data_IF_287524034584
#
_entry.id   IF_287524034584
#
_cell.length_a   1.000
_cell.length_b   1.000
_cell.length_c   1.000
_cell.angle_alpha   90.00
_cell.angle_beta   90.00
_cell.angle_gamma   90.00
#
_symmetry.space_group_name_H-M   'P 1'
#
loop_
_entity.id
_entity.type
_entity.pdbx_description
1 polymer ?
#
# COMPACT_ATOMS: atom_id res chain seq x y z
N UNK A 1 -97.75 -21.17 -23.39
CA UNK A 1 -98.37 -22.18 -22.23
C UNK A 1 -97.43 -23.49 -21.82
N UNK A 2 -96.45 -22.90 -20.51
CA UNK A 2 -95.84 -23.98 -19.75
C UNK A 2 -96.81 -25.06 -19.30
N UNK A 3 -96.65 -26.59 -20.10
CA UNK A 3 -96.42 -27.63 -18.92
C UNK A 3 -95.73 -28.92 -19.11
N UNK A 4 -94.86 -29.27 -18.10
CA UNK A 4 -94.72 -30.51 -18.05
C UNK A 4 -95.20 -31.57 -19.01
N UNK A 5 -93.87 -32.48 -19.44
CA UNK A 5 -93.64 -33.57 -19.45
C UNK A 5 -92.05 -34.26 -20.00
N UNK A 6 -91.18 -33.07 -19.21
CA UNK A 6 -89.50 -33.21 -19.49
C UNK A 6 -89.37 -34.15 -17.89
N UNK A 7 -89.59 -35.63 -17.46
CA UNK A 7 -89.14 -36.33 -16.45
C UNK A 7 -89.38 -37.35 -16.99
N UNK A 8 -89.56 -38.45 -17.80
CA UNK A 8 -89.35 -39.80 -17.73
C UNK A 8 -88.43 -40.04 -18.75
N UNK A 9 -88.12 -39.50 -20.08
CA UNK A 9 -86.76 -40.01 -20.52
C UNK A 9 -85.38 -39.75 -19.81
N UNK A 10 -85.03 -38.71 -18.97
CA UNK A 10 -84.28 -38.68 -18.12
C UNK A 10 -83.58 -39.74 -17.00
N UNK A 11 -84.92 -40.04 -16.43
CA UNK A 11 -85.14 -40.99 -15.68
C UNK A 11 -84.75 -42.43 -16.09
N UNK A 12 -85.04 -42.79 -17.15
CA UNK A 12 -84.38 -43.94 -18.28
C UNK A 12 -83.07 -43.43 -18.22
N UNK A 13 -82.70 -42.76 -18.92
CA UNK A 13 -80.91 -42.94 -19.15
C UNK A 13 -80.33 -42.58 -17.98
N UNK A 14 -80.33 -42.19 -16.91
CA UNK A 14 -79.71 -41.83 -15.29
C UNK A 14 -80.00 -43.91 -14.80
N UNK A 15 -80.89 -44.74 -14.93
CA UNK A 15 -81.27 -45.81 -14.50
C UNK A 15 -80.22 -46.84 -15.44
N UNK A 16 -79.98 -46.66 -16.64
CA UNK A 16 -79.53 -47.31 -17.94
C UNK A 16 -77.61 -47.06 -17.30
N UNK A 17 -77.21 -45.78 -16.58
CA UNK A 17 -75.87 -45.45 -16.12
C UNK A 17 -75.40 -46.05 -14.97
N UNK A 18 -76.74 -46.76 -14.08
CA UNK A 18 -76.74 -47.08 -13.02
C UNK A 18 -76.64 -48.92 -12.39
N UNK A 19 -76.83 -49.23 -13.82
CA UNK A 19 -77.12 -50.87 -14.13
C UNK A 19 -75.90 -51.39 -14.50
N UNK A 20 -74.73 -50.14 -15.23
CA UNK A 20 -73.50 -50.88 -15.30
C UNK A 20 -72.77 -50.84 -14.30
N UNK A 21 -72.89 -50.60 -12.41
CA UNK A 21 -72.28 -50.57 -11.94
C UNK A 21 -72.04 -52.37 -11.45
N UNK A 22 -71.86 -53.39 -12.16
CA UNK A 22 -71.41 -54.60 -11.47
C UNK A 22 -70.38 -54.57 -10.44
N UNK A 23 -70.34 -54.98 -9.30
CA UNK A 23 -69.50 -55.08 -8.03
C UNK A 23 -68.23 -55.65 -8.47
N UNK A 24 -66.67 -54.70 -8.38
CA UNK A 24 -66.22 -54.98 -8.50
C UNK A 24 -65.36 -55.26 -7.26
N UNK A 25 -66.06 -56.86 -7.09
CA UNK A 25 -65.72 -57.44 -5.69
C UNK A 25 -63.80 -57.07 -6.04
N UNK A 26 -63.00 -56.30 -5.27
CA UNK A 26 -61.68 -56.37 -4.89
C UNK A 26 -61.19 -57.69 -4.47
N UNK A 27 -61.07 -58.69 -5.45
CA UNK A 27 -60.19 -59.89 -5.44
C UNK A 27 -58.64 -59.94 -4.83
N UNK A 28 -58.46 -59.59 -3.12
CA UNK A 28 -57.35 -59.70 -2.67
C UNK A 28 -56.61 -61.17 -3.10
N UNK A 29 -56.09 -60.26 -4.04
CA UNK A 29 -54.27 -61.44 -4.51
C UNK A 29 -53.82 -61.70 -3.66
N UNK A 30 -54.05 -62.72 -2.35
CA UNK A 30 -53.16 -63.09 -1.60
C UNK A 30 -51.69 -62.92 -1.84
N UNK A 31 -51.15 -63.36 -3.19
CA UNK A 31 -49.63 -63.77 -3.07
C UNK A 31 -48.97 -62.23 -3.82
N UNK A 32 -49.84 -61.45 -4.40
CA UNK A 32 -49.46 -60.10 -4.75
C UNK A 32 -48.79 -59.09 -3.47
N UNK A 33 -50.23 -59.31 -2.62
CA UNK A 33 -49.70 -58.45 -1.02
C UNK A 33 -49.19 -59.12 -0.25
N UNK A 34 -48.39 -60.29 -0.27
CA UNK A 34 -47.17 -61.10 0.41
C UNK A 34 -46.17 -60.62 -0.20
N UNK A 35 -45.90 -60.41 -1.57
CA UNK A 35 -44.68 -59.67 -2.64
C UNK A 35 -44.58 -58.31 -1.97
N UNK A 36 -45.68 -57.75 -2.03
CA UNK A 36 -45.41 -56.61 -1.62
C UNK A 36 -44.77 -55.97 -0.27
N UNK A 37 -45.27 -56.76 0.79
CA UNK A 37 -45.05 -57.24 1.77
C UNK A 37 -43.34 -57.65 1.67
N UNK A 38 -43.06 -58.54 0.79
CA UNK A 38 -41.81 -59.05 1.15
C UNK A 38 -41.09 -57.98 0.51
N UNK A 39 -40.99 -57.35 -0.93
CA UNK A 39 -40.66 -55.85 -1.16
C UNK A 39 -40.43 -54.69 -0.01
N UNK A 40 -41.57 -54.38 0.45
CA UNK A 40 -42.08 -53.54 1.92
C UNK A 40 -40.64 -53.77 2.65
N UNK A 41 -40.79 -54.83 3.34
CA UNK A 41 -39.67 -55.29 4.30
C UNK A 41 -37.80 -55.40 3.47
N UNK A 42 -38.00 -55.72 2.05
CA UNK A 42 -36.54 -55.59 1.45
C UNK A 42 -36.25 -54.00 1.74
N UNK A 43 -37.01 -52.86 1.19
CA UNK A 43 -36.92 -51.92 0.78
C UNK A 43 -36.81 -51.37 2.28
N UNK A 44 -37.27 -51.16 3.26
CA UNK A 44 -36.94 -51.21 4.44
C UNK A 44 -35.67 -51.38 5.00
N UNK A 45 -34.88 -52.64 4.74
CA UNK A 45 -33.51 -53.03 5.01
C UNK A 45 -32.90 -52.21 4.22
N UNK A 46 -33.12 -51.68 2.96
CA UNK A 46 -31.97 -51.06 2.20
C UNK A 46 -32.33 -49.28 2.58
N UNK A 47 -33.22 -48.83 3.25
CA UNK A 47 -33.33 -47.73 3.37
C UNK A 47 -32.50 -47.52 4.74
N UNK A 48 -32.23 -48.15 5.85
CA UNK A 48 -31.59 -48.38 6.79
C UNK A 48 -30.08 -48.65 6.46
N UNK A 49 -29.80 -49.28 5.61
CA UNK A 49 -28.76 -49.38 5.01
C UNK A 49 -28.03 -47.83 4.36
N UNK A 50 -28.76 -47.08 3.74
CA UNK A 50 -28.70 -46.26 3.14
C UNK A 50 -28.69 -45.28 3.98
N UNK A 51 -29.19 -45.52 4.61
CA UNK A 51 -29.30 -44.43 6.11
C UNK A 51 -28.20 -43.82 6.85
N UNK A 52 -27.83 -45.64 6.87
CA UNK A 52 -26.10 -46.03 7.42
C UNK A 52 -24.95 -45.24 6.95
N UNK A 53 -25.23 -45.63 5.94
CA UNK A 53 -23.90 -45.02 4.68
C UNK A 53 -23.97 -43.47 4.34
N UNK A 54 -25.20 -42.65 4.70
CA UNK A 54 -25.15 -41.14 4.82
C UNK A 54 -25.24 -40.95 5.98
N UNK A 55 -25.23 -41.42 6.91
CA UNK A 55 -24.73 -41.24 8.63
C UNK A 55 -22.44 -40.91 8.26
N UNK A 56 -22.03 -41.91 7.92
CA UNK A 56 -21.03 -42.20 7.41
C UNK A 56 -19.82 -41.18 6.33
N UNK A 57 -20.97 -41.09 5.33
CA UNK A 57 -20.75 -40.37 4.66
C UNK A 57 -20.85 -38.70 4.52
N UNK A 58 -21.62 -38.07 5.27
CA UNK A 58 -22.04 -36.74 5.92
C UNK A 58 -21.14 -36.20 6.91
N UNK A 59 -20.26 -37.92 7.66
CA UNK A 59 -19.65 -37.05 8.80
C UNK A 59 -18.39 -37.15 8.05
N UNK A 60 -17.98 -37.89 7.47
CA UNK A 60 -16.44 -37.10 6.70
C UNK A 60 -16.77 -36.06 5.24
N UNK A 61 -17.69 -35.91 4.74
CA UNK A 61 -18.10 -34.83 4.25
C UNK A 61 -17.58 -33.57 5.53
N UNK A 62 -18.05 -33.78 6.51
CA UNK A 62 -17.94 -32.69 7.30
C UNK A 62 -16.59 -32.46 7.83
N UNK A 63 -15.74 -33.41 8.07
CA UNK A 63 -14.56 -33.36 8.40
C UNK A 63 -13.88 -33.09 6.93
N UNK A 64 -13.72 -33.43 5.85
CA UNK A 64 -13.31 -32.92 4.64
C UNK A 64 -13.44 -31.67 4.40
N UNK A 65 -14.42 -30.49 4.56
CA UNK A 65 -14.45 -29.79 4.55
C UNK A 65 -13.96 -28.74 6.04
N UNK A 66 -13.98 -29.32 6.89
CA UNK A 66 -13.16 -28.91 8.23
C UNK A 66 -11.65 -29.17 7.56
N UNK A 67 -10.77 -29.78 6.84
CA UNK A 67 -9.54 -29.81 6.90
C UNK A 67 -9.25 -28.72 5.44
N UNK A 68 -10.33 -28.63 4.83
CA UNK A 68 -10.09 -27.91 3.73
C UNK A 68 -10.32 -26.76 4.37
N UNK A 69 -11.22 -25.68 5.10
CA UNK A 69 -10.71 -24.60 6.07
C UNK A 69 -9.85 -24.56 6.09
N UNK A 70 -9.23 -25.45 7.21
CA UNK A 70 -8.20 -25.49 7.49
C UNK A 70 -6.71 -25.64 6.52
N UNK A 71 -6.64 -25.97 5.60
CA UNK A 71 -5.88 -25.66 4.39
C UNK A 71 -6.16 -24.00 4.14
N UNK A 72 -7.48 -23.52 3.37
CA UNK A 72 -7.69 -22.56 3.27
C UNK A 72 -7.10 -21.30 4.41
N UNK A 73 -7.64 -21.33 5.51
CA UNK A 73 -6.56 -20.58 6.48
C UNK A 73 -5.04 -20.43 6.43
N UNK A 74 -4.53 -21.62 6.09
CA UNK A 74 -2.99 -22.02 6.46
C UNK A 74 -1.93 -21.06 5.27
N UNK A 75 -3.04 -21.51 4.04
CA UNK A 75 -2.91 -20.78 2.71
C UNK A 75 -2.60 -19.34 2.94
N UNK A 76 -3.54 -18.65 3.33
CA UNK A 76 -4.21 -17.34 3.69
C UNK A 76 -3.12 -16.90 4.45
N UNK A 77 -2.48 -17.71 5.70
CA UNK A 77 -1.22 -17.00 6.47
C UNK A 77 -0.38 -17.25 5.79
N UNK A 78 0.36 -17.92 5.07
CA UNK A 78 1.71 -18.42 4.04
C UNK A 78 1.36 -17.11 3.55
N UNK A 79 0.50 -16.68 2.30
CA UNK A 79 0.19 -15.63 1.23
C UNK A 79 0.56 -14.02 2.31
N UNK A 80 -0.10 -13.78 3.37
CA UNK A 80 0.55 -13.06 4.30
C UNK A 80 1.43 -12.43 4.81
N UNK A 81 2.36 -13.86 4.98
CA UNK A 81 4.03 -13.97 5.36
C UNK A 81 4.76 -13.22 4.62
N UNK A 82 3.99 -13.84 3.02
CA UNK A 82 4.89 -13.61 2.02
C UNK A 82 5.00 -11.94 1.79
N UNK A 83 3.73 -11.71 1.43
CA UNK A 83 3.71 -9.80 1.17
C UNK A 83 4.36 -9.30 2.32
N UNK A 84 4.68 -9.58 3.45
CA UNK A 84 5.13 -8.95 4.34
C UNK A 84 7.24 -9.04 4.22
N UNK A 85 7.14 -9.98 4.06
CA UNK A 85 8.79 -10.25 3.64
C UNK A 85 8.85 -9.82 2.15
N UNK A 86 8.20 -9.58 0.99
CA UNK A 86 8.45 -9.08 0.21
C UNK A 86 8.26 -7.30 0.42
N UNK A 87 7.58 -6.72 1.14
CA UNK A 87 7.63 -5.23 2.15
C UNK A 87 8.91 -5.30 2.30
N UNK A 88 9.52 -5.92 3.35
CA UNK A 88 10.77 -5.99 3.72
C UNK A 88 12.07 -5.74 2.87
N UNK A 89 11.94 -6.66 1.95
CA UNK A 89 13.16 -6.70 0.80
C UNK A 89 12.89 -5.75 -0.41
N UNK A 90 11.59 -4.99 -0.22
CA UNK A 90 11.45 -3.69 -1.17
C UNK A 90 11.94 -2.39 -0.53
N UNK A 91 11.99 -2.50 1.27
CA UNK A 91 12.21 -1.40 1.97
C UNK A 91 14.24 -1.56 1.89
N UNK A 92 14.40 -3.35 2.09
CA UNK A 92 15.77 -3.23 2.10
C UNK A 92 17.02 -2.34 0.79
N UNK A 93 15.88 -3.01 -0.48
CA UNK A 93 16.83 -2.40 -1.64
C UNK A 93 16.93 -0.88 -1.85
N UNK A 94 15.46 -0.42 -1.08
CA UNK A 94 15.77 0.95 -1.76
C UNK A 94 16.78 1.99 -0.30
N UNK A 95 16.74 0.79 0.83
CA UNK A 95 17.78 1.41 1.93
C UNK A 95 19.13 1.15 1.54
N UNK A 96 19.72 0.53 0.75
CA UNK A 96 20.63 0.10 0.38
C UNK A 96 20.90 1.06 -1.11
N UNK A 97 20.25 1.69 -1.59
CA UNK A 97 20.29 2.70 -2.73
C UNK A 97 20.35 4.46 -1.63
N UNK A 98 19.75 4.00 -0.43
CA UNK A 98 19.49 5.44 0.15
C UNK A 98 20.80 5.86 0.59
N UNK A 99 21.05 4.53 1.62
CA UNK A 99 22.43 4.91 2.45
C UNK A 99 23.78 6.01 1.63
N UNK A 100 24.23 5.30 0.27
CA UNK A 100 25.17 6.33 0.26
C UNK A 100 25.05 7.86 -0.13
N UNK A 101 23.87 8.48 -0.73
CA UNK A 101 22.68 9.38 -0.63
C UNK A 101 23.01 10.26 0.25
N UNK A 102 22.30 9.47 1.75
CA UNK A 102 22.81 10.00 3.14
C UNK A 102 24.41 10.08 3.48
N UNK A 103 24.82 9.52 2.74
CA UNK A 103 26.33 9.60 3.42
C UNK A 103 26.61 10.88 2.83
N UNK A 104 26.41 11.02 1.59
CA UNK A 104 26.61 12.29 0.76
C UNK A 104 26.33 13.59 1.18
N UNK A 105 24.71 13.91 1.44
CA UNK A 105 24.47 14.70 2.28
C UNK A 105 25.23 15.47 3.45
N UNK A 106 25.70 13.95 4.48
CA UNK A 106 26.20 14.30 5.41
C UNK A 106 27.61 14.88 5.18
N UNK A 107 28.36 14.75 4.26
CA UNK A 107 29.79 14.64 3.66
C UNK A 107 29.74 16.34 3.18
N UNK A 108 28.64 16.65 1.95
CA UNK A 108 28.34 18.11 1.80
C UNK A 108 28.19 18.83 3.26
N UNK A 109 26.99 18.61 3.64
CA UNK A 109 27.21 19.33 4.95
C UNK A 109 28.48 19.87 5.62
N UNK A 110 29.27 18.66 6.38
CA UNK A 110 30.46 19.12 6.93
C UNK A 110 31.20 20.11 5.82
N UNK A 111 31.42 20.19 4.54
CA UNK A 111 31.70 20.91 3.98
C UNK A 111 31.46 22.23 4.30
N UNK A 112 29.96 22.42 3.93
CA UNK A 112 29.49 23.96 4.14
C UNK A 112 29.79 24.47 5.32
N UNK A 113 29.50 23.66 6.58
CA UNK A 113 29.94 24.15 7.72
C UNK A 113 31.53 24.56 8.01
N UNK A 114 32.56 23.73 7.37
CA UNK A 114 33.61 24.04 7.40
C UNK A 114 33.94 25.01 6.54
N UNK A 115 33.47 25.59 5.63
CA UNK A 115 33.51 26.83 4.92
C UNK A 115 32.71 28.14 5.41
N UNK A 116 32.02 28.18 6.05
CA UNK A 116 30.96 29.12 6.65
C UNK A 116 32.18 29.30 8.03
N UNK A 117 32.88 27.99 8.46
CA UNK A 117 33.66 28.30 10.09
C UNK A 117 34.95 29.23 9.51
N UNK A 118 35.56 28.56 8.27
CA UNK A 118 36.31 29.77 7.48
C UNK A 118 36.45 31.22 7.17
N UNK A 119 35.16 31.23 6.82
CA UNK A 119 34.56 32.46 6.16
C UNK A 119 33.12 32.83 6.77
N UNK A 120 33.38 33.60 7.96
CA UNK A 120 31.96 33.67 9.00
C UNK A 120 31.71 34.64 7.48
N UNK A 121 31.70 35.40 6.88
CA UNK A 121 31.14 36.18 5.09
C UNK A 121 29.95 35.37 4.72
N UNK A 122 30.46 34.46 4.81
CA UNK A 122 29.36 32.82 4.10
C UNK A 122 28.36 32.42 4.82
N UNK A 123 27.98 32.89 5.81
CA UNK A 123 27.03 32.67 6.88
C UNK A 123 25.60 32.80 6.08
N UNK A 124 25.22 34.04 6.41
CA UNK A 124 24.06 34.56 4.97
C UNK A 124 23.67 33.70 4.07
N UNK A 125 24.75 33.35 3.28
CA UNK A 125 24.41 32.21 1.83
C UNK A 125 24.08 30.64 2.24
N UNK A 126 25.26 30.31 3.14
CA UNK A 126 24.10 29.17 3.81
C UNK A 126 23.65 29.10 4.49
N UNK A 127 22.79 29.95 5.37
CA UNK A 127 21.46 30.06 6.32
C UNK A 127 20.49 29.79 6.00
N UNK A 128 19.80 30.34 4.66
CA UNK A 128 18.69 30.16 3.58
C UNK A 128 18.60 28.92 2.92
N UNK A 129 19.90 28.47 2.39
CA UNK A 129 19.63 27.36 1.46
C UNK A 129 19.89 25.72 2.53
N UNK A 130 20.38 25.93 3.82
CA UNK A 130 20.47 25.27 5.37
C UNK A 130 19.03 25.48 5.89
N UNK A 131 17.83 25.73 5.71
CA UNK A 131 16.90 26.38 6.28
C UNK A 131 15.64 25.32 5.27
N UNK A 132 15.90 25.89 3.93
CA UNK A 132 15.45 24.83 2.74
C UNK A 132 15.36 23.47 3.08
N UNK A 133 16.78 22.90 3.08
CA UNK A 133 17.05 21.65 3.22
C UNK A 133 16.62 20.88 4.54
N UNK A 134 16.69 21.54 5.52
CA UNK A 134 15.81 21.05 7.23
C UNK A 134 14.25 21.23 6.37
N UNK A 135 13.85 21.84 6.13
CA UNK A 135 12.16 21.89 5.99
C UNK A 135 11.79 21.01 5.03
N UNK A 136 12.86 20.26 3.64
CA UNK A 136 12.67 19.31 3.37
C UNK A 136 12.80 17.72 3.90
N UNK A 137 13.86 17.71 4.79
CA UNK A 137 14.11 16.69 5.55
C UNK A 137 13.07 16.54 6.36
N UNK A 138 12.42 17.57 6.87
CA UNK A 138 11.14 17.27 8.14
C UNK A 138 10.33 16.58 7.26
N UNK A 139 9.70 17.04 5.51
CA UNK A 139 8.72 16.58 5.08
C UNK A 139 8.58 15.00 5.38
N UNK A 140 10.55 14.41 4.45
CA UNK A 140 10.66 13.62 4.29
C UNK A 140 10.31 12.74 5.34
N UNK A 141 10.96 13.49 6.57
CA UNK A 141 10.86 12.72 7.85
C UNK A 141 9.41 12.23 7.99
N UNK A 142 8.46 13.53 7.90
CA UNK A 142 7.16 12.86 8.01
C UNK A 142 6.49 11.99 7.49
N UNK A 143 6.86 12.17 6.16
CA UNK A 143 6.04 11.12 5.40
C UNK A 143 6.91 9.39 5.42
N UNK A 144 8.20 9.58 6.04
CA UNK A 144 8.58 8.40 6.36
C UNK A 144 7.67 8.04 7.81
N UNK A 145 7.78 8.84 8.28
CA UNK A 145 6.59 8.62 9.69
C UNK A 145 5.21 7.61 9.55
N UNK A 146 4.74 8.40 8.45
CA UNK A 146 2.75 8.27 7.96
C UNK A 146 3.15 6.52 7.31
N UNK A 147 3.94 6.39 6.71
CA UNK A 147 4.63 4.84 5.65
C UNK A 147 4.45 4.00 7.09
N UNK A 148 5.12 4.54 7.77
CA UNK A 148 5.41 3.33 8.94
C UNK A 148 4.29 3.18 9.45
N UNK A 149 3.04 4.00 10.42
CA UNK A 149 2.02 4.10 10.55
C UNK A 149 0.85 3.44 9.62
N UNK A 150 1.58 3.37 8.47
CA UNK A 150 -0.08 2.43 7.83
C UNK A 150 1.04 1.48 6.90
N UNK A 151 2.10 0.84 7.52
CA UNK A 151 2.30 -0.57 7.46
C UNK A 151 1.70 -1.85 6.95
N UNK A 152 0.23 -1.72 7.56
CA UNK A 152 -0.54 -2.42 7.60
C UNK A 152 -1.10 -2.33 6.00
N UNK A 153 -1.14 -1.16 5.47
CA UNK A 153 -2.26 -1.07 4.38
C UNK A 153 -0.95 -0.78 3.50
N UNK A 154 0.43 -0.75 3.87
CA UNK A 154 2.02 -0.94 2.39
C UNK A 154 1.64 -2.66 2.32
N UNK A 155 1.24 -3.03 3.25
CA UNK A 155 1.33 -4.79 3.46
C UNK A 155 0.69 -5.61 1.99
N UNK A 156 -1.02 -4.79 2.02
CA UNK A 156 -2.22 -5.22 1.43
C UNK A 156 -2.12 -4.22 -0.43
N UNK A 157 -1.32 -3.75 -0.19
CA UNK A 157 -1.09 -2.38 -1.63
C UNK A 157 -0.15 -3.46 -2.51
N UNK A 158 -0.48 -3.50 -4.22
CA UNK A 158 0.36 -3.77 -5.30
C UNK A 158 1.95 -3.59 -4.94
N UNK A 159 2.78 -4.31 -5.23
CA UNK A 159 4.23 -4.60 -5.38
C UNK A 159 4.82 -3.05 -6.27
N UNK A 160 3.97 -2.86 -7.32
CA UNK A 160 4.66 -1.77 -8.06
C UNK A 160 4.34 -0.33 -7.35
N UNK A 161 3.20 -0.57 -5.89
CA UNK A 161 2.54 1.09 -5.72
C UNK A 161 3.50 0.89 -4.41
N UNK A 162 3.33 0.06 -3.98
CA UNK A 162 4.85 0.55 -2.56
C UNK A 162 5.79 0.18 -3.12
N UNK A 163 6.67 0.02 -4.07
CA UNK A 163 7.68 0.37 -4.80
C UNK A 163 7.85 2.14 -4.92
N UNK A 164 6.61 2.30 -5.87
CA UNK A 164 6.48 4.10 -5.95
C UNK A 164 6.61 5.20 -4.91
N UNK A 165 6.15 4.43 -3.90
CA UNK A 165 6.29 5.30 -2.56
C UNK A 165 7.67 5.29 -1.86
N UNK A 166 8.02 3.99 -2.10
CA UNK A 166 9.76 3.81 -1.68
C UNK A 166 10.56 4.79 -2.19
N UNK A 167 10.12 4.43 -3.64
CA UNK A 167 11.07 4.94 -4.85
C UNK A 167 10.53 6.99 -4.50
N UNK A 168 9.60 8.01 -4.39
CA UNK A 168 9.59 8.98 -3.65
C UNK A 168 10.49 9.42 -2.66
N UNK A 169 11.01 8.21 -1.61
CA UNK A 169 11.77 8.58 -0.62
C UNK A 169 13.31 8.80 -1.23
N UNK A 170 13.85 8.17 -2.08
CA UNK A 170 15.06 7.96 -2.96
C UNK A 170 15.28 9.56 -3.73
N UNK A 171 14.29 9.92 -3.87
CA UNK A 171 13.93 10.95 -5.11
C UNK A 171 14.38 12.35 -4.12
N UNK A 172 13.46 12.41 -2.69
CA UNK A 172 13.88 13.59 -2.17
C UNK A 172 15.30 13.40 -1.21
N UNK A 173 15.85 12.22 -1.15
CA UNK A 173 17.44 12.32 -0.85
C UNK A 173 18.22 12.80 -1.57
N UNK A 174 17.92 12.45 -2.88
CA UNK A 174 18.65 12.89 -4.21
C UNK A 174 18.58 14.32 -4.32
N UNK A 175 17.00 15.12 -3.86
CA UNK A 175 17.24 16.45 -3.76
C UNK A 175 17.47 17.17 -3.00
N UNK A 176 17.62 16.79 -1.54
CA UNK A 176 18.83 17.17 -0.52
C UNK A 176 19.93 17.09 -1.03
N UNK A 177 20.65 15.91 -1.13
CA UNK A 177 21.83 15.87 -1.72
C UNK A 177 22.15 16.74 -2.65
N UNK A 178 21.38 17.36 -3.80
CA UNK A 178 21.53 18.11 -5.11
C UNK A 178 22.04 19.46 -3.97
N UNK A 179 21.15 19.61 -3.43
CA UNK A 179 20.63 21.10 -2.77
C UNK A 179 22.08 21.33 -2.13
N UNK A 180 22.48 20.60 -1.04
CA UNK A 180 23.74 20.35 -0.55
C UNK A 180 24.96 20.76 -1.30
N UNK A 181 25.21 19.84 -2.12
CA UNK A 181 26.49 20.05 -3.31
C UNK A 181 26.40 21.02 -3.97
N UNK A 182 25.27 21.88 -4.79
CA UNK A 182 24.85 22.75 -4.89
C UNK A 182 25.90 24.30 -4.21
N UNK A 183 24.90 23.94 -3.02
CA UNK A 183 25.41 25.28 -2.05
C UNK A 183 27.40 24.58 -1.49
N UNK A 184 27.57 24.07 -1.42
CA UNK A 184 28.90 23.47 -0.94
C UNK A 184 29.78 24.12 -2.45
N UNK A 185 29.52 23.98 -3.54
CA UNK A 185 30.03 24.08 -4.44
C UNK A 185 30.30 25.87 -4.74
N UNK A 186 29.07 26.61 -4.48
CA UNK A 186 28.90 28.26 -4.34
C UNK A 186 29.67 28.44 -3.80
N UNK A 187 29.65 27.79 -2.24
CA UNK A 187 30.55 28.51 -1.27
C UNK A 187 31.73 28.09 -1.33
N UNK A 188 32.42 27.29 -1.97
CA UNK A 188 33.66 26.87 -2.18
C UNK A 188 34.16 28.07 -3.37
N UNK A 189 33.42 28.20 -4.64
CA UNK A 189 33.74 29.47 -5.36
C UNK A 189 33.82 30.58 -5.04
N UNK A 190 32.90 31.03 -3.89
CA UNK A 190 32.84 32.51 -2.80
C UNK A 190 34.44 32.60 -2.23
N UNK A 191 34.61 31.54 -1.80
CA UNK A 191 35.62 31.25 -0.78
C UNK A 191 36.76 31.99 -1.59
N UNK A 192 37.34 31.09 -3.20
CA UNK A 192 38.40 31.42 -3.60
C UNK A 192 38.37 32.96 -4.44
N UNK A 193 37.29 32.86 -4.53
CA UNK A 193 37.03 34.66 -5.12
C UNK A 193 37.77 35.48 -4.00
N UNK A 194 36.97 35.29 -2.99
CA UNK A 194 37.38 36.59 -1.44
C UNK A 194 38.74 36.69 -1.42
N UNK A 195 39.65 35.27 -1.33
CA UNK A 195 40.77 35.33 -1.48
C UNK A 195 41.98 35.39 -2.34
N UNK A 196 41.20 35.62 -3.49
CA UNK A 196 42.24 36.17 -4.28
C UNK A 196 41.92 37.75 -4.45
N UNK A 197 40.37 38.59 -4.40
CA UNK A 197 40.17 39.97 -3.59
C UNK A 197 41.61 40.58 -2.48
N UNK A 198 41.42 39.64 -1.80
CA UNK A 198 42.45 39.88 -0.34
C UNK A 198 43.90 39.68 -0.77
N UNK A 199 44.38 39.24 -1.84
CA UNK A 199 45.61 38.94 -2.29
C UNK A 199 45.92 39.73 -3.26
N UNK A 200 45.08 40.73 -4.22
CA UNK A 200 45.38 41.48 -5.21
C UNK A 200 46.65 42.71 -4.75
N UNK A 201 47.86 42.76 -5.75
CA UNK A 201 49.17 43.35 -5.95
C UNK A 201 48.56 44.62 -6.18
N UNK A 202 47.33 44.80 -6.34
CA UNK A 202 46.92 46.57 -5.83
C UNK A 202 46.75 47.34 -4.79
N UNK A 203 46.14 46.07 -3.91
CA UNK A 203 45.75 46.74 -2.13
C UNK A 203 46.70 47.61 -2.06
N UNK A 204 47.90 47.03 -1.78
CA UNK A 204 49.11 48.12 -1.29
C UNK A 204 49.12 49.42 -2.14
N UNK A 205 48.87 49.60 -3.15
CA UNK A 205 48.98 50.81 -4.04
C UNK A 205 47.85 51.99 -4.02
N UNK A 206 46.60 51.05 -3.59
CA UNK A 206 45.55 52.28 -2.93
C UNK A 206 45.83 52.86 -1.51
N UNK A 207 46.31 51.80 -1.02
CA UNK A 207 46.78 52.42 0.82
C UNK A 207 47.99 53.60 0.47
N UNK A 208 48.67 53.27 -0.07
CA UNK A 208 49.92 54.25 -0.72
C UNK A 208 49.18 55.53 -1.07
N UNK A 209 48.40 55.84 -2.19
CA UNK A 209 47.45 56.82 -2.59
C UNK A 209 46.89 57.51 -1.61
N UNK A 210 46.16 56.97 -0.88
CA UNK A 210 45.44 57.70 0.29
C UNK A 210 46.66 58.31 1.23
N UNK A 211 47.66 57.60 1.48
CA UNK A 211 48.85 57.89 2.65
C UNK A 211 48.97 59.01 1.84
N UNK A 212 49.47 58.86 0.24
CA UNK A 212 49.60 60.34 0.14
C UNK A 212 48.45 61.46 -0.41
N UNK A 213 47.89 61.10 -0.43
CA UNK A 213 46.42 62.01 -0.40
C UNK A 213 46.45 63.17 1.09
N UNK A 214 46.78 61.86 2.24
CA UNK A 214 46.81 62.54 3.19
C UNK A 214 47.82 63.52 3.40
N UNK A 215 49.51 63.24 3.50
CA UNK A 215 50.19 63.62 3.63
C UNK A 215 50.17 64.72 2.77
N UNK A 216 49.97 65.22 1.42
CA UNK A 216 49.63 66.37 0.35
C UNK A 216 48.58 67.53 1.24
N UNK A 217 47.50 66.78 1.68
CA UNK A 217 46.47 67.85 2.93
C UNK A 217 46.83 68.32 4.15
N UNK A 218 47.81 67.48 4.75
CA UNK A 218 48.55 68.06 5.87
C UNK A 218 49.13 68.76 5.55
N UNK A 219 50.40 68.53 4.60
CA UNK A 219 51.68 69.71 4.41
C UNK A 219 50.55 70.80 3.66
N UNK A 220 49.76 71.03 3.24
CA UNK A 220 48.83 72.36 2.19
C UNK A 220 48.15 72.80 3.58
N UNK A 221 47.45 72.44 4.48
CA UNK A 221 47.03 73.31 5.31
C UNK A 221 48.40 73.87 6.35
N UNK A 222 49.33 73.19 6.52
CA UNK A 222 50.74 73.45 7.46
C UNK A 222 51.45 74.99 6.42
N UNK A 223 50.86 74.96 5.63
CA UNK A 223 51.28 76.22 4.66
C UNK A 223 50.49 77.09 4.45
N UNK A 224 49.36 77.14 4.64
CA UNK A 224 47.69 77.65 4.60
C UNK A 224 47.53 77.87 6.31
N UNK A 225 48.52 78.26 7.70
CA UNK A 225 48.33 79.17 8.79
C UNK A 225 48.08 80.62 8.58
N UNK A 226 47.36 80.87 8.76
CA UNK A 226 47.50 82.86 9.09
C UNK A 226 48.98 83.17 9.78
#
# INVERSE_FOLDING_TARGET
MYKLMNFKGGIFLILLCFCGLSESSAQLNVQLLHQLVEESKSEHSRQQDAKNRQAVVSANEEYNKTQLSKLKTRYRELQNRFKAIALAIDAAQIGLQAAPVVEEIIQQQSNIFTLAWHQPLLLPLAYDSEADMVMRARKLCNYLYGLFLSIGDLNQMKASDRRMLFSYVLTELRRIAGAARGLASTMYYASRRSSLENLSPFRDFINQDQRMVDDIIRNTNSLFKP
#
